data_IF_532039864233
#
_entry.id   IF_532039864233
#
_cell.length_a   1.000
_cell.length_b   1.000
_cell.length_c   1.000
_cell.angle_alpha   90.00
_cell.angle_beta   90.00
_cell.angle_gamma   90.00
#
_symmetry.space_group_name_H-M   'P 1'
#
loop_
_entity.id
_entity.type
_entity.pdbx_description
1 polymer ?
#
# COMPACT_ATOMS: atom_id res chain seq x y z
N UNK A 1 -38.99 13.65 -7.66
CA UNK A 1 -37.68 13.51 -7.88
C UNK A 1 -36.49 14.49 -8.02
N UNK A 2 -36.54 15.63 -7.98
CA UNK A 2 -35.68 15.94 -7.24
C UNK A 2 -34.73 15.91 -6.14
N UNK A 3 -36.36 15.58 -4.90
CA UNK A 3 -35.43 15.10 -3.48
C UNK A 3 -35.11 13.96 -3.33
N UNK A 4 -35.61 12.84 -4.77
CA UNK A 4 -34.82 11.27 -4.15
C UNK A 4 -33.52 11.84 -4.75
N UNK A 5 -33.00 12.16 -6.07
CA UNK A 5 -32.03 12.66 -6.25
C UNK A 5 -30.66 12.99 -5.82
N UNK A 6 -31.25 14.27 -4.84
CA UNK A 6 -30.47 14.82 -3.99
C UNK A 6 -30.02 13.59 -2.42
N UNK A 7 -31.28 12.75 -2.56
CA UNK A 7 -30.81 11.76 -0.83
C UNK A 7 -30.04 10.54 -1.68
N UNK A 8 -30.39 10.61 -2.92
CA UNK A 8 -29.62 9.47 -3.31
C UNK A 8 -27.84 10.03 -3.10
N UNK A 9 -27.10 10.85 -3.84
CA UNK A 9 -26.33 11.60 -4.18
C UNK A 9 -25.75 11.77 -2.79
N UNK A 10 -26.17 12.70 -1.27
CA UNK A 10 -25.93 12.65 0.16
C UNK A 10 -25.79 11.68 0.43
N UNK A 11 -26.14 10.40 0.18
CA UNK A 11 -26.10 9.06 0.92
C UNK A 11 -24.98 8.47 0.11
N UNK A 12 -24.40 8.50 -1.51
CA UNK A 12 -23.13 8.18 -2.01
C UNK A 12 -22.04 8.75 -1.48
N UNK A 13 -22.18 10.06 -1.35
CA UNK A 13 -21.33 10.79 -0.87
C UNK A 13 -20.66 10.37 0.37
N UNK A 14 -21.76 10.45 1.40
CA UNK A 14 -21.44 9.64 2.79
C UNK A 14 -20.68 8.45 2.94
N UNK A 15 -21.19 7.76 2.26
CA UNK A 15 -20.72 6.26 2.13
C UNK A 15 -19.20 6.30 1.14
N UNK A 16 -19.05 7.04 0.31
CA UNK A 16 -17.36 7.04 -0.01
C UNK A 16 -16.59 7.70 1.02
N UNK A 17 -16.94 8.92 1.56
CA UNK A 17 -16.30 9.37 2.90
C UNK A 17 -16.02 8.29 3.98
N UNK A 18 -16.96 7.88 4.28
CA UNK A 18 -16.94 6.67 4.98
C UNK A 18 -16.02 5.76 4.98
N UNK A 19 -15.94 5.07 3.78
CA UNK A 19 -15.34 4.39 3.32
C UNK A 19 -13.62 4.59 2.93
N UNK A 20 -13.58 5.73 3.20
CA UNK A 20 -12.01 6.49 2.75
C UNK A 20 -11.14 6.93 4.49
N UNK A 21 -12.34 7.15 5.28
CA UNK A 21 -12.05 7.69 6.26
C UNK A 21 -11.74 6.25 7.36
N UNK A 22 -12.65 4.78 6.98
CA UNK A 22 -12.70 3.70 8.00
C UNK A 22 -11.85 2.74 7.81
N UNK A 23 -11.99 2.54 5.94
CA UNK A 23 -11.20 0.97 5.77
C UNK A 23 -10.29 1.16 5.35
N UNK A 24 -9.62 2.56 4.54
CA UNK A 24 -8.38 2.58 3.75
C UNK A 24 -7.54 2.97 4.88
N UNK A 25 -7.54 4.02 5.71
CA UNK A 25 -6.67 4.79 6.29
C UNK A 25 -5.52 5.87 5.11
N UNK A 26 -4.24 5.34 5.52
CA UNK A 26 -3.39 5.87 5.00
C UNK A 26 -3.24 5.25 3.76
N UNK A 27 -3.46 5.54 2.63
CA UNK A 27 -2.82 5.27 1.16
C UNK A 27 -1.78 5.75 0.41
N UNK A 28 -0.73 5.10 0.40
CA UNK A 28 0.57 5.67 -0.60
C UNK A 28 0.84 5.55 -1.89
N UNK A 29 1.29 6.17 -2.86
CA UNK A 29 1.76 5.93 -4.13
C UNK A 29 3.35 5.39 -4.48
N UNK A 30 3.25 4.46 -5.09
CA UNK A 30 4.41 3.34 -5.22
C UNK A 30 4.76 3.93 -6.21
N UNK A 31 6.01 4.48 -7.19
CA UNK A 31 6.25 4.64 -8.45
C UNK A 31 7.41 3.62 -8.91
N UNK A 32 7.29 2.19 -9.28
CA UNK A 32 8.12 1.91 -10.21
C UNK A 32 8.23 1.62 -11.10
N UNK A 33 9.66 1.68 -11.83
CA UNK A 33 9.70 1.47 -13.10
C UNK A 33 10.38 -0.16 -14.43
N UNK A 34 9.76 -0.01 -15.61
CA UNK A 34 10.04 -1.23 -16.15
C UNK A 34 11.42 -0.93 -16.30
N UNK A 35 12.16 -1.96 -16.89
CA UNK A 35 13.41 -1.89 -18.20
C UNK A 35 13.41 -1.34 -19.26
N UNK A 36 12.34 -1.05 -19.90
CA UNK A 36 12.18 0.22 -20.59
C UNK A 36 11.85 1.67 -20.32
N UNK A 37 11.50 1.99 -19.31
CA UNK A 37 11.71 3.03 -18.61
C UNK A 37 10.54 3.63 -18.19
N UNK A 38 9.71 3.25 -18.54
CA UNK A 38 7.93 3.31 -17.95
C UNK A 38 8.39 3.26 -16.85
N UNK A 39 7.25 4.42 -16.17
CA UNK A 39 6.87 4.49 -15.07
C UNK A 39 5.52 4.07 -14.78
N UNK A 40 5.20 3.36 -13.28
CA UNK A 40 3.97 2.76 -13.02
C UNK A 40 3.74 2.79 -11.84
N UNK A 41 2.35 3.52 -11.55
CA UNK A 41 1.76 3.63 -10.29
C UNK A 41 1.13 2.48 -9.12
N UNK A 42 1.57 2.54 -8.26
CA UNK A 42 0.28 1.74 -7.51
C UNK A 42 -0.33 1.98 -6.12
N UNK A 43 -0.91 1.65 -6.09
CA UNK A 43 -1.38 2.49 -4.36
C UNK A 43 -1.40 1.42 -3.53
N UNK A 44 -0.93 1.42 -2.57
CA UNK A 44 -0.26 0.46 -1.47
C UNK A 44 -0.79 0.83 0.19
N UNK A 45 -0.88 0.20 0.86
CA UNK A 45 -1.05 0.60 2.63
C UNK A 45 0.48 0.64 2.73
N UNK A 46 0.95 1.22 3.30
CA UNK A 46 2.08 1.65 4.57
C UNK A 46 2.27 1.50 6.32
N UNK A 47 3.28 0.93 6.83
CA UNK A 47 3.34 0.50 8.39
C UNK A 47 4.86 1.19 8.29
N UNK A 48 4.87 1.46 9.46
CA UNK A 48 6.08 1.52 10.55
C UNK A 48 6.41 0.42 11.63
N UNK A 49 7.70 0.08 10.92
CA UNK A 49 7.92 -1.12 12.12
C UNK A 49 9.52 -1.13 12.32
N UNK A 50 9.69 -0.93 13.83
CA UNK A 50 11.43 -0.88 13.94
C UNK A 50 11.84 0.24 13.51
N UNK A 51 11.44 1.27 13.80
CA UNK A 51 11.69 2.59 12.83
C UNK A 51 12.38 2.55 12.02
N UNK A 52 11.59 1.40 10.41
CA UNK A 52 11.56 1.76 9.13
C UNK A 52 10.06 1.60 8.91
N UNK A 53 10.09 1.83 7.23
CA UNK A 53 8.63 1.81 6.28
C UNK A 53 8.56 0.95 5.76
N UNK A 54 7.52 0.13 6.11
CA UNK A 54 7.03 -1.23 5.00
C UNK A 54 5.96 -0.93 4.30
N UNK A 55 5.94 -1.46 2.94
CA UNK A 55 5.01 -1.90 2.33
C UNK A 55 4.66 -3.67 2.11
N UNK A 56 3.62 -3.88 2.03
CA UNK A 56 2.98 -5.47 1.78
C UNK A 56 2.84 -5.84 0.25
N UNK A 57 3.05 -6.55 -0.51
CA UNK A 57 2.41 -7.29 -1.38
C UNK A 57 1.40 -8.35 -1.09
N UNK A 58 0.20 -8.07 -1.40
CA UNK A 58 -0.22 -9.68 -1.01
C UNK A 58 -0.37 -10.68 -2.12
N UNK A 59 0.30 -10.74 -3.32
CA UNK A 59 0.66 -11.90 -3.72
C UNK A 59 2.41 -11.60 -4.26
N UNK A 60 2.78 -13.24 -4.44
CA UNK A 60 4.24 -13.15 -5.18
C UNK A 60 3.96 -13.13 -6.51
N UNK A 61 3.24 -13.22 -7.25
CA UNK A 61 2.97 -12.54 -8.90
C UNK A 61 2.50 -11.20 -8.63
N UNK A 62 2.07 -10.45 -7.91
CA UNK A 62 2.02 -9.07 -8.50
C UNK A 62 3.18 -8.34 -9.28
N UNK A 63 2.78 -7.97 -10.21
CA UNK A 63 3.65 -7.15 -11.39
C UNK A 63 4.56 -5.85 -10.97
N UNK A 64 4.28 -5.46 -9.86
CA UNK A 64 5.37 -3.89 -9.26
C UNK A 64 6.28 -4.69 -8.38
N UNK A 65 6.10 -6.15 -7.83
CA UNK A 65 6.99 -6.51 -7.05
C UNK A 65 7.87 -7.29 -8.30
N UNK A 66 7.92 -7.83 -9.20
CA UNK A 66 8.79 -7.92 -10.58
C UNK A 66 9.32 -6.46 -10.76
N UNK A 67 8.76 -5.57 -11.00
CA UNK A 67 9.60 -4.31 -11.58
C UNK A 67 10.05 -3.67 -10.33
N UNK A 68 9.97 -3.86 -9.24
CA UNK A 68 10.92 -3.38 -7.96
C UNK A 68 12.16 -4.42 -7.92
N UNK A 69 11.73 -5.88 -7.79
CA UNK A 69 13.36 -6.90 -7.97
C UNK A 69 14.05 -6.51 -9.06
N UNK A 70 13.53 -6.23 -10.31
CA UNK A 70 14.05 -5.77 -11.59
C UNK A 70 15.32 -4.11 -11.22
N UNK A 71 14.41 -3.34 -10.45
CA UNK A 71 14.97 -2.09 -10.30
C UNK A 71 14.32 -1.56 -9.27
N UNK A 72 15.26 -1.80 -8.12
CA UNK A 72 14.94 -1.30 -6.83
C UNK A 72 14.36 0.20 -6.18
N UNK A 73 15.15 1.14 -7.15
CA UNK A 73 14.82 2.43 -6.61
C UNK A 73 13.72 2.66 -7.65
N UNK A 74 12.94 2.92 -6.25
CA UNK A 74 11.77 3.53 -6.40
C UNK A 74 11.15 5.13 -5.97
N UNK A 75 10.28 5.46 -6.15
CA UNK A 75 9.34 6.94 -5.53
C UNK A 75 8.37 6.37 -4.78
N UNK A 76 8.09 7.21 -3.73
CA UNK A 76 7.13 7.42 -2.86
C UNK A 76 6.29 8.54 -3.28
N UNK A 77 4.78 8.33 -3.29
CA UNK A 77 4.25 9.92 -3.10
C UNK A 77 3.33 9.56 -2.09
N UNK A 78 3.94 10.33 -0.70
CA UNK A 78 2.95 9.97 0.65
C UNK A 78 2.65 11.32 1.09
N UNK A 79 1.44 12.02 0.63
CA UNK A 79 0.34 13.37 1.27
C UNK A 79 1.05 14.18 -0.05
N UNK A 80 1.85 15.28 0.40
CA UNK A 80 2.37 16.03 -0.26
C UNK A 80 3.38 16.03 -0.80
N UNK A 81 4.44 14.93 -0.30
CA UNK A 81 5.91 14.66 -0.39
C UNK A 81 6.21 13.61 -1.24
N UNK A 82 6.77 13.56 -2.23
CA UNK A 82 7.85 12.58 -2.70
C UNK A 82 9.24 12.59 -2.21
N UNK A 83 9.28 10.82 -2.03
CA UNK A 83 10.21 10.29 -1.29
C UNK A 83 10.95 9.20 -2.25
N UNK A 84 12.68 9.41 -2.25
CA UNK A 84 13.09 8.38 -2.90
C UNK A 84 13.65 7.22 -1.87
N UNK A 85 13.29 5.87 -2.53
CA UNK A 85 13.99 5.03 -1.46
C UNK A 85 14.27 3.74 -2.70
N UNK A 86 14.92 2.89 -1.88
CA UNK A 86 15.36 1.50 -2.23
C UNK A 86 14.13 0.54 -1.97
N UNK A 87 14.17 -0.22 -2.96
CA UNK A 87 12.54 -1.37 -2.27
C UNK A 87 13.35 -2.78 -2.24
N UNK A 88 13.28 -3.45 -0.78
CA UNK A 88 13.84 -4.60 -0.51
C UNK A 88 12.87 -5.99 0.18
N UNK A 89 12.30 -6.37 -1.01
CA UNK A 89 11.66 -7.55 -1.01
C UNK A 89 12.23 -8.48 0.73
N UNK A 90 11.61 -8.41 1.78
CA UNK A 90 11.73 -9.37 2.89
C UNK A 90 11.12 -10.85 3.00
N UNK A 91 11.92 -11.82 2.77
CA UNK A 91 11.27 -13.16 2.68
C UNK A 91 11.37 -13.98 4.24
N UNK A 92 11.62 -13.16 5.23
CA UNK A 92 11.96 -14.20 6.64
C UNK A 92 10.32 -13.82 7.37
N UNK A 93 10.23 -14.81 8.48
CA UNK A 93 8.57 -15.09 8.26
C UNK A 93 8.77 -13.86 9.78
N UNK A 94 9.59 -13.63 10.16
CA UNK A 94 9.32 -12.45 11.59
C UNK A 94 8.95 -11.39 10.99
N UNK A 95 9.75 -10.88 9.74
CA UNK A 95 9.24 -9.33 9.41
C UNK A 95 7.57 -9.58 8.58
N UNK A 96 7.47 -10.54 7.89
CA UNK A 96 6.23 -11.09 7.33
C UNK A 96 5.23 -10.75 9.00
N UNK A 97 5.65 -11.22 10.11
CA UNK A 97 3.96 -11.02 10.76
C UNK A 97 4.36 -10.12 11.38
N UNK A 98 5.16 -9.57 11.30
CA UNK A 98 5.42 -8.17 12.06
C UNK A 98 4.42 -7.24 11.12
N UNK A 99 5.08 -6.97 9.89
CA UNK A 99 4.14 -6.13 9.10
C UNK A 99 2.92 -6.45 8.89
N UNK A 100 2.52 -8.01 9.16
CA UNK A 100 0.99 -8.03 9.05
C UNK A 100 0.20 -7.51 10.70
N UNK A 101 0.67 -8.00 11.57
CA UNK A 101 0.26 -7.23 13.20
C UNK A 101 -0.03 -5.38 12.87
N UNK A 102 1.32 -4.89 12.14
CA UNK A 102 1.24 -3.47 12.06
C UNK A 102 -0.08 -3.29 11.08
N UNK A 103 -0.13 -3.79 9.87
CA UNK A 103 -1.30 -3.86 9.05
C UNK A 103 -2.90 -3.73 9.57
N UNK A 104 -2.83 -4.90 10.40
CA UNK A 104 -3.69 -5.08 11.60
C UNK A 104 -3.99 -3.93 12.21
N UNK A 105 -3.17 -3.48 12.95
CA UNK A 105 -3.43 -2.26 14.15
C UNK A 105 -3.33 -1.22 13.13
N UNK A 106 -3.37 -0.97 12.16
CA UNK A 106 -2.81 0.11 11.70
C UNK A 106 -4.60 0.70 10.67
N UNK A 107 -5.17 -0.48 10.12
CA UNK A 107 -5.63 -0.43 9.02
C UNK A 107 -7.45 -1.36 8.93
N UNK A 108 -7.33 -1.86 10.38
CA UNK A 108 -8.06 -3.08 11.14
C UNK A 108 -8.96 -3.37 10.51
N UNK A 109 -10.60 -2.97 10.23
CA UNK A 109 -11.62 -3.71 9.47
C UNK A 109 -11.31 -4.30 8.10
N UNK A 110 -10.33 -2.95 7.83
CA UNK A 110 -10.20 -3.13 6.15
C UNK A 110 -9.05 -4.71 5.74
N UNK A 111 -8.18 -4.18 6.90
CA UNK A 111 -7.01 -5.48 6.53
C UNK A 111 -7.59 -7.52 6.81
N UNK A 112 -8.91 -6.85 7.69
CA UNK A 112 -9.20 -8.24 7.89
C UNK A 112 -10.29 -9.14 6.86
N UNK A 113 -10.68 -7.79 6.28
CA UNK A 113 -11.65 -7.99 4.79
C UNK A 113 -10.37 -8.55 3.80
N UNK A 114 -9.31 -7.71 3.73
CA UNK A 114 -7.94 -8.67 2.70
C UNK A 114 -7.43 -9.29 3.14
N UNK A 115 -7.57 -9.58 4.50
CA UNK A 115 -6.73 -11.37 4.69
C UNK A 115 -7.93 -12.72 4.25
N UNK A 116 -9.12 -11.86 3.81
CA UNK A 116 -10.32 -13.22 3.38
C UNK A 116 -9.94 -13.33 1.98
N UNK A 117 -9.24 -12.04 1.46
CA UNK A 117 -9.18 -12.19 -0.23
C UNK A 117 -7.90 -12.46 -0.49
N UNK A 118 -6.70 -12.66 0.74
CA UNK A 118 -5.54 -13.33 0.36
C UNK A 118 -5.30 -14.11 1.00
N UNK A 119 -4.08 -14.77 0.87
CA UNK A 119 -3.38 -15.09 2.32
C UNK A 119 -1.98 -14.52 2.98
N UNK A 120 -2.42 -14.23 3.79
CA UNK A 120 -1.15 -13.16 4.72
C UNK A 120 0.17 -14.70 4.82
N UNK A 121 0.45 -15.46 4.67
CA UNK A 121 1.46 -15.96 4.68
C UNK A 121 1.80 -16.37 3.72
N UNK A 122 1.51 -15.85 2.60
CA UNK A 122 2.14 -15.59 1.22
C UNK A 122 2.27 -14.33 0.93
N UNK A 123 2.26 -13.32 1.63
CA UNK A 123 2.33 -11.97 1.85
C UNK A 123 3.69 -11.63 2.00
N UNK A 124 4.43 -10.46 0.95
CA UNK A 124 5.72 -10.10 0.95
C UNK A 124 6.29 -9.03 1.63
N UNK A 125 6.71 -8.74 2.63
CA UNK A 125 6.89 -7.28 3.37
C UNK A 125 8.04 -6.33 2.33
N UNK A 126 7.91 -5.33 2.34
CA UNK A 126 9.13 -4.70 1.20
C UNK A 126 9.33 -3.74 2.24
N UNK A 127 11.02 -3.89 2.81
CA UNK A 127 11.30 -2.58 2.71
C UNK A 127 11.75 -1.18 2.47
N UNK A 128 11.56 -0.29 3.36
CA UNK A 128 11.42 0.99 2.07
C UNK A 128 13.12 0.97 2.66
N UNK A 129 14.36 1.21 2.12
CA UNK A 129 15.10 2.06 2.88
C UNK A 129 14.97 3.57 2.08
N UNK A 130 15.69 5.04 2.47
CA UNK A 130 15.69 5.97 2.51
C UNK A 130 16.87 6.41 1.28
N UNK A 131 16.84 6.95 0.25
CA UNK A 131 18.11 7.25 -0.46
C UNK A 131 18.37 8.63 -1.01
N UNK A 132 19.39 9.06 -1.02
CA UNK A 132 19.33 10.51 -1.64
C UNK A 132 18.45 11.04 -2.74
N UNK A 133 17.50 12.38 -2.30
CA UNK A 133 16.54 12.66 -3.23
C UNK A 133 18.13 13.13 -4.79
N UNK A 134 17.00 12.83 -5.68
CA UNK A 134 17.64 13.57 -6.80
C UNK A 134 18.47 14.56 -7.04
#
# INVERSE_FOLDING_TARGET
MRALLLAVGIAVAVIVIASNSLDEGEVVTLVTKSDNGLAYDTQLWIVDWSGQLYLRVGSPHAHWLERLRANPQVTLKRGAETLAFTALPKDDSETREAVNDRMAAKYGYADRLWGYLGDRRRSVPILLEPRPGP
#
